data_IF_150029972780
#
_entry.id   IF_150029972780
#
_cell.length_a   1.000
_cell.length_b   1.000
_cell.length_c   1.000
_cell.angle_alpha   90.00
_cell.angle_beta   90.00
_cell.angle_gamma   90.00
#
_symmetry.space_group_name_H-M   'P 1'
#
loop_
_entity.id
_entity.type
_entity.pdbx_description
1 polymer ?
#
# COMPACT_ATOMS: atom_id res chain seq x y z
N UNK A 1 2.94 28.51 8.44
CA UNK A 1 3.04 28.07 7.22
C UNK A 1 2.72 29.21 6.18
N UNK A 2 3.78 29.80 5.15
CA UNK A 2 3.89 30.71 4.08
C UNK A 2 2.91 29.85 3.33
N UNK A 3 1.94 30.48 2.58
CA UNK A 3 1.20 29.99 1.67
C UNK A 3 1.31 30.24 -0.02
N UNK A 4 2.52 30.86 -0.16
CA UNK A 4 3.32 30.97 -0.81
C UNK A 4 4.38 30.37 -1.72
N UNK A 5 4.82 29.59 -1.41
CA UNK A 5 5.79 29.03 -1.36
C UNK A 5 5.35 27.28 -1.14
N UNK A 6 6.24 26.59 -2.06
CA UNK A 6 5.39 25.06 -1.65
C UNK A 6 6.39 24.37 -0.77
N UNK A 7 5.61 23.58 -0.16
CA UNK A 7 5.80 23.04 1.52
C UNK A 7 6.90 21.81 0.97
N UNK A 8 7.07 21.41 -0.64
CA UNK A 8 8.62 20.83 -0.52
C UNK A 8 9.72 21.69 -0.36
N UNK A 9 9.74 22.49 -1.18
CA UNK A 9 10.82 23.76 -0.83
C UNK A 9 11.39 24.25 0.57
N UNK A 10 10.12 24.04 1.58
CA UNK A 10 10.48 25.05 2.47
C UNK A 10 10.74 24.14 3.84
N UNK A 11 9.96 22.26 3.32
CA UNK A 11 10.59 21.46 4.51
C UNK A 11 12.04 20.83 4.07
N UNK A 12 12.21 20.59 2.77
CA UNK A 12 13.63 20.51 2.02
C UNK A 12 15.10 21.23 2.35
N UNK A 13 14.56 22.60 2.62
CA UNK A 13 15.45 23.69 2.93
C UNK A 13 16.07 23.47 4.71
N UNK A 14 15.24 22.72 5.50
CA UNK A 14 15.28 22.44 6.70
C UNK A 14 16.14 21.54 6.96
N UNK A 15 16.48 20.92 5.64
CA UNK A 15 17.57 19.14 6.21
C UNK A 15 18.71 19.85 5.67
N UNK A 16 19.43 18.62 6.45
CA UNK A 16 21.31 19.09 5.84
C UNK A 16 21.25 17.20 5.67
N UNK A 17 22.24 16.86 4.67
CA UNK A 17 22.24 15.32 4.41
C UNK A 17 23.99 15.09 4.03
N UNK A 18 24.11 13.79 4.93
CA UNK A 18 25.32 13.41 4.15
C UNK A 18 24.98 11.55 3.50
N UNK A 19 26.38 11.48 2.75
CA UNK A 19 26.15 9.67 2.46
C UNK A 19 26.57 9.35 3.40
N UNK A 20 25.65 7.94 3.53
CA UNK A 20 26.15 7.00 4.65
C UNK A 20 26.47 5.52 4.17
N UNK A 21 27.89 5.80 3.93
CA UNK A 21 28.39 4.93 2.69
C UNK A 21 28.49 3.03 4.07
N UNK A 22 28.36 3.43 4.83
CA UNK A 22 28.29 2.04 6.10
C UNK A 22 27.03 1.42 5.22
N UNK A 23 25.78 1.41 6.02
CA UNK A 23 24.61 1.07 5.50
C UNK A 23 24.73 0.99 4.23
N UNK A 24 24.89 1.82 3.33
CA UNK A 24 25.08 1.69 1.56
C UNK A 24 26.17 0.23 1.25
N UNK A 25 26.92 0.06 1.64
CA UNK A 25 27.53 -1.10 1.35
C UNK A 25 27.17 -2.25 1.72
N UNK A 26 26.73 -2.31 2.75
CA UNK A 26 25.82 -3.59 3.44
C UNK A 26 24.94 -4.07 2.98
N UNK A 27 23.84 -3.17 2.29
CA UNK A 27 22.75 -3.22 0.85
C UNK A 27 23.84 -3.81 -0.48
N UNK A 28 24.41 -2.71 -0.70
CA UNK A 28 25.37 -3.13 -1.73
C UNK A 28 25.79 -5.16 -1.64
N UNK A 29 26.31 -5.49 -0.73
CA UNK A 29 26.78 -6.56 -0.59
C UNK A 29 25.56 -7.70 -0.68
N UNK A 30 24.44 -7.37 0.18
CA UNK A 30 23.34 -7.90 -0.26
C UNK A 30 22.66 -8.28 -1.09
N UNK A 31 22.20 -7.23 -2.25
CA UNK A 31 22.13 -7.13 -3.30
C UNK A 31 22.46 -7.90 -4.22
N UNK A 32 23.98 -8.04 -4.56
CA UNK A 32 24.60 -9.27 -5.43
C UNK A 32 24.37 -10.52 -5.01
N UNK A 33 23.53 -10.56 -3.83
CA UNK A 33 23.38 -12.25 -3.73
C UNK A 33 22.27 -12.87 -3.99
N UNK A 34 21.56 -11.75 -3.86
CA UNK A 34 19.99 -11.39 -4.64
C UNK A 34 19.34 -11.64 -6.18
N UNK A 35 20.60 -10.23 -6.71
CA UNK A 35 20.76 -10.26 -8.21
C UNK A 35 20.57 -11.13 -9.25
N UNK A 36 20.91 -12.42 -8.87
CA UNK A 36 21.11 -13.46 -9.58
C UNK A 36 20.33 -13.88 -10.83
N UNK A 37 20.50 -12.93 -11.82
CA UNK A 37 19.84 -13.23 -13.16
C UNK A 37 18.16 -14.70 -13.09
N UNK A 38 18.71 -15.76 -12.84
CA UNK A 38 18.11 -17.29 -12.59
C UNK A 38 17.20 -16.93 -10.98
N UNK A 39 16.78 -16.41 -10.39
CA UNK A 39 16.52 -15.83 -9.41
C UNK A 39 15.41 -14.77 -9.85
N UNK A 40 14.71 -14.12 -10.57
CA UNK A 40 13.91 -12.84 -10.67
C UNK A 40 12.94 -13.68 -11.76
N UNK A 41 11.27 -13.65 -11.59
CA UNK A 41 10.64 -13.65 -12.48
C UNK A 41 10.57 -12.58 -13.90
N UNK A 42 9.86 -13.16 -15.25
CA UNK A 42 9.89 -12.31 -16.05
C UNK A 42 8.29 -11.65 -16.00
N UNK A 43 7.89 -11.99 -14.97
CA UNK A 43 6.10 -11.76 -14.66
C UNK A 43 5.49 -12.01 -13.42
N UNK A 44 5.14 -11.29 -12.32
CA UNK A 44 4.46 -11.35 -11.57
C UNK A 44 2.72 -11.43 -11.99
N UNK A 45 2.14 -12.03 -10.82
CA UNK A 45 0.93 -12.28 -10.86
C UNK A 45 0.51 -12.08 -9.17
N UNK A 46 -0.20 -11.31 -9.17
CA UNK A 46 -0.98 -10.57 -7.90
C UNK A 46 -2.00 -11.70 -7.15
N UNK A 47 -1.60 -12.13 -6.29
CA UNK A 47 -2.39 -13.15 -5.02
C UNK A 47 -3.45 -13.04 -4.95
N UNK A 48 -4.11 -11.90 -5.22
CA UNK A 48 -5.92 -11.76 -5.77
C UNK A 48 -6.62 -12.55 -7.12
N UNK A 49 -5.73 -12.30 -8.09
CA UNK A 49 -5.75 -13.10 -9.58
C UNK A 49 -5.84 -14.31 -9.59
N UNK A 50 -4.82 -15.02 -8.46
CA UNK A 50 -4.83 -16.30 -8.87
C UNK A 50 -6.56 -16.76 -7.77
N UNK A 51 -6.90 -16.63 -6.80
CA UNK A 51 -8.47 -16.84 -6.50
C UNK A 51 -9.58 -16.85 -8.14
N UNK A 52 -9.42 -15.75 -8.71
CA UNK A 52 -10.03 -15.87 -9.88
C UNK A 52 -9.33 -16.39 -11.42
N UNK A 53 -8.52 -17.33 -11.10
CA UNK A 53 -7.37 -17.05 -12.99
C UNK A 53 -8.42 -16.62 -14.00
N UNK A 54 -9.55 -17.11 -14.37
CA UNK A 54 -9.94 -17.16 -15.53
C UNK A 54 -10.47 -15.18 -15.70
N UNK A 55 -10.68 -15.02 -15.07
CA UNK A 55 -10.84 -13.51 -14.52
C UNK A 55 -9.90 -12.48 -14.80
N UNK A 56 -8.89 -12.94 -14.03
CA UNK A 56 -7.49 -12.56 -14.50
C UNK A 56 -6.87 -12.99 -15.74
N UNK A 57 -7.07 -14.17 -16.43
CA UNK A 57 -6.50 -14.28 -18.10
C UNK A 57 -6.86 -13.27 -19.08
N UNK A 58 -8.80 -13.26 -18.81
CA UNK A 58 -9.59 -11.58 -19.74
C UNK A 58 -9.13 -10.70 -19.44
N UNK A 59 -8.79 -10.25 -18.38
CA UNK A 59 -8.33 -8.94 -17.71
C UNK A 59 -6.75 -8.70 -18.08
N UNK A 60 -5.93 -9.87 -18.60
CA UNK A 60 -4.68 -9.59 -18.99
C UNK A 60 -4.81 -9.60 -20.69
N UNK A 61 -5.51 -10.11 -21.39
CA UNK A 61 -5.91 -9.93 -23.11
C UNK A 61 -6.68 -8.86 -23.01
N UNK A 62 -7.31 -8.34 -22.33
CA UNK A 62 -8.34 -7.03 -22.86
C UNK A 62 -8.17 -5.89 -21.74
N UNK A 63 -6.75 -5.49 -21.42
CA UNK A 63 -6.58 -4.51 -20.61
C UNK A 63 -7.45 -3.31 -20.74
N UNK A 64 -7.98 -2.65 -22.00
CA UNK A 64 -8.58 -1.71 -22.59
C UNK A 64 -10.17 -1.38 -21.53
N UNK A 65 -10.54 -2.80 -21.13
CA UNK A 65 -12.27 -2.71 -20.72
C UNK A 65 -12.48 -2.12 -19.45
N UNK A 66 -12.94 -0.97 -19.56
CA UNK A 66 -13.04 -0.29 -18.35
C UNK A 66 -14.01 -0.64 -17.17
N UNK A 67 -14.17 -1.00 -16.08
CA UNK A 67 -15.03 -1.25 -15.23
C UNK A 67 -16.28 -0.56 -15.12
N UNK A 68 -17.73 -0.78 -14.74
CA UNK A 68 -18.65 -0.23 -15.22
C UNK A 68 -18.85 0.93 -14.20
N UNK A 69 -19.27 1.46 -14.13
CA UNK A 69 -19.65 2.93 -13.22
C UNK A 69 -19.91 2.61 -11.97
N UNK A 70 -21.16 1.84 -11.57
CA UNK A 70 -21.64 1.35 -10.18
C UNK A 70 -20.34 0.17 -9.73
N UNK A 71 -19.63 -0.53 -10.68
CA UNK A 71 -18.17 -1.23 -9.84
C UNK A 71 -17.43 -0.26 -9.69
N UNK A 72 -16.85 0.69 -10.01
CA UNK A 72 -15.85 1.72 -10.14
C UNK A 72 -16.63 2.22 -8.48
N UNK A 73 -17.38 2.90 -8.14
CA UNK A 73 -18.25 3.47 -6.99
C UNK A 73 -18.36 2.35 -6.16
N UNK A 74 -18.25 1.60 -6.39
CA UNK A 74 -18.41 0.25 -5.10
C UNK A 74 -16.66 0.26 -4.51
N UNK A 75 -15.57 -0.18 -5.73
CA UNK A 75 -14.56 0.06 -4.89
C UNK A 75 -13.45 1.17 -4.46
N UNK A 76 -14.30 1.93 -4.93
CA UNK A 76 -13.57 3.50 -4.47
C UNK A 76 -14.41 3.71 -3.07
N UNK A 77 -15.22 2.92 -2.13
CA UNK A 77 -15.81 2.91 -1.58
C UNK A 77 -15.12 2.41 -0.64
N UNK A 78 -15.27 1.03 -1.13
CA UNK A 78 -14.44 0.27 -0.45
C UNK A 78 -12.80 0.24 0.07
N UNK A 79 -12.28 1.58 -0.78
CA UNK A 79 -10.53 1.78 -0.84
C UNK A 79 -10.87 2.49 0.29
N UNK A 80 -11.96 4.00 0.45
CA UNK A 80 -11.94 4.43 1.14
C UNK A 80 -12.11 3.82 2.67
N UNK A 81 -13.03 2.92 2.77
CA UNK A 81 -13.44 2.42 4.21
C UNK A 81 -12.25 1.47 4.60
N UNK A 82 -11.64 0.98 3.97
CA UNK A 82 -10.41 0.02 4.44
C UNK A 82 -8.69 1.28 4.38
N UNK A 83 -9.16 2.38 4.35
CA UNK A 83 -7.98 3.85 5.07
C UNK A 83 -8.78 4.04 6.05
N UNK A 84 -9.98 4.09 6.45
CA UNK A 84 -10.75 4.46 7.55
C UNK A 84 -10.46 3.50 8.17
N UNK A 85 -10.72 2.11 8.21
CA UNK A 85 -9.83 1.06 9.35
C UNK A 85 -8.99 1.10 9.84
N UNK A 86 -7.86 1.75 9.23
CA UNK A 86 -6.81 2.08 10.06
C UNK A 86 -6.68 2.60 11.01
N UNK A 87 -7.81 3.59 11.24
CA UNK A 87 -7.18 3.85 12.51
C UNK A 87 -8.02 3.79 13.74
N UNK A 88 -8.73 2.08 13.40
CA UNK A 88 -9.68 1.76 14.45
C UNK A 88 -8.21 0.50 14.55
N UNK A 89 -7.63 -0.07 13.79
CA UNK A 89 -6.77 -1.49 13.65
C UNK A 89 -5.20 -1.12 14.09
N UNK A 90 -5.15 0.19 13.88
CA UNK A 90 -3.97 0.94 15.00
C UNK A 90 -4.06 0.94 15.98
N UNK A 91 -5.19 1.00 17.03
CA UNK A 91 -5.43 1.07 18.54
C UNK A 91 -5.05 -0.63 19.04
N UNK A 92 -5.33 -1.41 17.68
CA UNK A 92 -5.50 -3.06 18.62
C UNK A 92 -3.64 -3.15 19.18
N UNK A 93 -3.72 -3.89 20.25
CA UNK A 93 -2.42 -4.39 20.68
C UNK A 93 -1.79 -5.09 19.24
N UNK A 94 -0.24 -5.11 19.42
CA UNK A 94 0.84 -5.27 18.91
C UNK A 94 0.27 -5.00 16.93
N UNK A 95 -0.80 -4.22 17.18
CA UNK A 95 -0.75 -3.85 15.42
C UNK A 95 0.68 -3.42 15.35
N UNK A 96 1.24 -4.43 13.89
CA UNK A 96 2.88 -4.43 12.81
C UNK A 96 2.34 -3.08 11.79
N UNK A 97 1.88 -3.89 10.97
CA UNK A 97 1.42 -3.06 9.34
C UNK A 97 0.52 -2.82 8.71
N UNK A 98 0.14 -1.88 8.35
CA UNK A 98 -1.13 -1.51 7.26
C UNK A 98 -0.54 -2.01 5.37
N UNK A 99 -1.22 -2.25 5.37
CA UNK A 99 -0.92 -2.39 3.51
C UNK A 99 0.37 -3.46 3.12
N UNK A 100 0.99 -4.23 3.69
CA UNK A 100 2.32 -5.31 3.73
C UNK A 100 1.86 -5.80 2.46
N UNK A 101 3.31 -5.28 1.80
CA UNK A 101 3.73 -6.05 0.40
C UNK A 101 4.40 -7.05 0.77
N UNK A 102 4.07 -8.36 -0.03
CA UNK A 102 4.71 -9.68 0.37
C UNK A 102 4.75 -10.31 -1.31
N UNK A 103 6.21 -11.03 -1.08
CA UNK A 103 6.46 -11.65 -2.83
C UNK A 103 6.92 -12.80 -2.62
N UNK A 104 6.48 -14.10 -3.35
CA UNK A 104 6.60 -15.03 -2.86
C UNK A 104 8.25 -15.62 -3.31
N UNK A 105 9.20 -14.74 -4.00
CA UNK A 105 10.35 -14.90 -4.41
C UNK A 105 11.12 -15.59 -3.33
N UNK A 106 10.72 -14.79 -1.49
CA UNK A 106 10.73 -14.99 -0.45
C UNK A 106 11.03 -16.55 0.13
N UNK A 107 9.89 -16.86 -0.12
CA UNK A 107 9.26 -18.20 0.32
C UNK A 107 9.26 -19.49 -1.04
N UNK A 108 10.39 -19.43 -1.97
CA UNK A 108 10.30 -20.19 -3.12
C UNK A 108 8.84 -20.65 -3.73
N UNK A 109 8.23 -19.41 -3.85
CA UNK A 109 7.41 -19.36 -5.09
C UNK A 109 7.18 -18.22 -5.38
N UNK A 110 8.30 -18.17 -6.94
CA UNK A 110 8.65 -16.64 -7.28
C UNK A 110 7.12 -16.27 -8.77
N UNK A 111 7.38 -15.21 -8.95
CA UNK A 111 6.27 -14.87 -9.96
C UNK A 111 4.83 -14.61 -8.97
N UNK A 112 4.71 -14.58 -8.02
CA UNK A 112 3.46 -13.78 -7.06
C UNK A 112 3.74 -12.66 -6.30
N UNK A 113 2.66 -12.18 -6.11
CA UNK A 113 2.82 -10.78 -4.80
C UNK A 113 1.24 -10.53 -4.53
N UNK A 114 1.55 -10.20 -3.51
CA UNK A 114 0.39 -9.91 -2.55
C UNK A 114 0.59 -8.58 -1.58
N UNK A 115 -0.94 -8.11 -1.36
CA UNK A 115 -0.36 -6.90 -0.77
C UNK A 115 -1.55 -7.09 0.71
N UNK A 116 -1.24 -7.42 1.76
CA UNK A 116 -1.93 -7.87 2.75
C UNK A 116 -2.52 -7.00 3.59
N UNK A 117 -3.70 -6.86 3.92
CA UNK A 117 -4.81 -5.45 4.50
C UNK A 117 -3.70 -5.17 5.75
N UNK A 118 -3.78 -6.29 7.02
CA UNK A 118 -3.08 -5.50 8.09
C UNK A 118 -1.96 -7.10 8.43
N UNK A 119 -1.55 -6.51 9.69
CA UNK A 119 -0.49 -7.46 10.67
C UNK A 119 -0.58 -7.09 11.53
N UNK A 120 -0.67 -8.18 12.91
CA UNK A 120 -1.17 -7.55 13.51
C UNK A 120 -0.46 -9.03 14.67
N UNK A 121 0.14 -8.59 15.85
CA UNK A 121 0.66 -10.17 16.14
C UNK A 121 1.79 -10.52 15.52
N UNK A 122 1.52 -12.00 15.16
CA UNK A 122 1.93 -13.18 14.35
C UNK A 122 0.76 -13.40 13.37
N UNK A 123 -0.30 -12.88 13.22
CA UNK A 123 -1.37 -13.32 12.43
C UNK A 123 -2.05 -12.10 11.07
N UNK A 124 -1.78 -12.49 9.76
CA UNK A 124 -2.13 -11.85 8.86
C UNK A 124 -3.90 -11.08 9.42
N UNK A 125 -4.34 -10.30 8.61
CA UNK A 125 -6.01 -9.72 9.25
C UNK A 125 -6.07 -9.12 7.63
N UNK A 126 -7.02 -9.83 7.39
CA UNK A 126 -7.66 -9.69 5.59
C UNK A 126 -8.91 -8.73 5.87
N UNK A 127 -9.06 -7.45 5.63
CA UNK A 127 -10.67 -7.03 5.83
C UNK A 127 -11.33 -7.00 4.43
N UNK A 128 -12.84 -7.31 4.65
CA UNK A 128 -13.70 -7.40 3.70
C UNK A 128 -14.72 -6.04 3.66
N UNK A 129 -15.32 -5.57 3.22
CA UNK A 129 -16.79 -4.34 3.37
C UNK A 129 -17.37 -5.15 2.49
N UNK A 130 -18.66 -5.21 3.44
CA UNK A 130 -20.16 -6.06 2.66
C UNK A 130 -20.92 -4.83 3.18
N UNK A 131 -22.04 -4.73 2.37
CA UNK A 131 -23.56 -4.42 3.21
C UNK A 131 -23.61 -5.43 4.10
N UNK A 132 -24.09 -6.16 4.43
CA UNK A 132 -24.54 -7.40 4.90
C UNK A 132 -23.36 -8.01 5.43
N UNK A 133 -22.84 -8.56 7.33
CA UNK A 133 -22.38 -9.35 7.74
C UNK A 133 -22.68 -10.54 7.77
N UNK A 134 -21.68 -11.53 7.43
CA UNK A 134 -22.17 -12.76 7.96
C UNK A 134 -22.46 -13.41 9.06
N UNK A 135 -23.43 -13.98 9.22
CA UNK A 135 -24.37 -14.25 9.78
C UNK A 135 -23.17 -15.45 10.81
N UNK A 136 -22.86 -16.40 10.46
CA UNK A 136 -21.91 -17.65 11.06
C UNK A 136 -20.82 -18.21 9.60
N UNK A 137 -19.90 -19.25 9.91
CA UNK A 137 -18.90 -19.60 9.42
C UNK A 137 -19.39 -20.12 7.95
N UNK A 138 -20.50 -20.75 7.75
CA UNK A 138 -21.53 -21.49 6.97
C UNK A 138 -21.37 -20.52 5.49
N UNK A 139 -22.10 -19.34 5.91
CA UNK A 139 -22.32 -18.56 4.70
C UNK A 139 -20.27 -17.85 4.32
N UNK A 140 -19.69 -18.00 5.40
CA UNK A 140 -18.67 -17.39 4.36
C UNK A 140 -17.91 -18.21 3.81
N UNK A 141 -17.76 -20.15 4.18
CA UNK A 141 -17.81 -21.07 3.00
C UNK A 141 -18.43 -21.28 1.87
N UNK A 142 -19.46 -20.43 1.87
CA UNK A 142 -21.05 -20.31 0.46
C UNK A 142 -19.94 -18.99 -0.33
N UNK A 143 -20.64 -18.18 0.12
CA UNK A 143 -20.53 -17.18 -0.39
C UNK A 143 -18.92 -16.09 -0.47
N UNK A 144 -18.13 -16.26 0.28
CA UNK A 144 -16.63 -15.41 0.46
C UNK A 144 -15.48 -16.60 1.10
N UNK A 145 -15.25 -17.83 0.14
CA UNK A 145 -14.56 -18.90 0.06
C UNK A 145 -13.12 -18.01 -0.87
N UNK A 146 -13.43 -17.07 -1.40
CA UNK A 146 -12.12 -16.45 -2.04
C UNK A 146 -11.76 -15.66 -1.16
N UNK A 147 -12.38 -15.03 -0.52
CA UNK A 147 -11.58 -14.07 0.51
C UNK A 147 -10.58 -15.19 1.75
N UNK A 148 -11.11 -16.48 2.14
CA UNK A 148 -10.59 -17.24 2.49
C UNK A 148 -9.50 -17.81 1.85
N UNK A 149 -9.61 -18.14 0.36
CA UNK A 149 -8.56 -18.35 -0.23
C UNK A 149 -7.15 -17.62 -0.68
N UNK A 150 -7.59 -16.23 -0.34
CA UNK A 150 -6.79 -15.13 -0.26
C UNK A 150 -5.84 -14.92 0.27
N UNK A 151 -6.85 -14.96 1.77
CA UNK A 151 -6.00 -15.10 3.21
C UNK A 151 -5.46 -16.60 3.04
N UNK A 152 -5.62 -17.28 2.92
CA UNK A 152 -4.54 -18.61 2.80
C UNK A 152 -3.55 -18.76 1.79
N UNK A 153 -3.76 -17.79 0.74
CA UNK A 153 -2.72 -17.76 0.11
C UNK A 153 -1.69 -16.65 0.13
N UNK A 154 -1.85 -15.61 1.31
CA UNK A 154 -0.96 -14.61 1.71
C UNK A 154 -0.33 -15.39 2.80
N UNK A 155 -0.95 -16.11 3.75
CA UNK A 155 -0.16 -17.01 4.71
C UNK A 155 0.83 -17.94 3.96
N UNK A 156 0.83 -18.37 2.60
CA UNK A 156 2.31 -19.11 2.19
C UNK A 156 3.32 -18.02 1.79
N UNK A 157 2.73 -16.62 0.99
CA UNK A 157 3.93 -16.14 0.63
C UNK A 157 4.22 -15.30 1.94
N UNK A 158 4.13 -15.08 3.02
CA UNK A 158 4.43 -14.41 4.00
C UNK A 158 5.32 -15.69 4.63
N UNK A 159 6.79 -14.81 4.65
CA UNK A 159 8.23 -15.19 5.03
C UNK A 159 7.80 -16.26 6.42
N UNK A 160 6.88 -15.97 7.42
CA UNK A 160 6.88 -16.46 9.08
C UNK A 160 5.47 -17.81 8.69
N UNK A 161 4.93 -17.72 7.42
CA UNK A 161 3.93 -18.77 7.24
C UNK A 161 2.83 -18.76 8.40
N UNK A 162 2.34 -17.99 8.92
CA UNK A 162 1.62 -17.80 9.91
C UNK A 162 0.10 -18.87 9.82
N UNK A 163 -0.23 -19.70 10.88
CA UNK A 163 -1.44 -20.51 10.90
C UNK A 163 -2.43 -19.85 11.23
N UNK A 164 -2.31 -18.97 12.40
CA UNK A 164 -3.25 -18.26 12.46
C UNK A 164 -3.59 -16.83 12.09
N UNK A 165 -4.23 -16.62 11.25
CA UNK A 165 -4.90 -15.50 10.71
C UNK A 165 -6.40 -15.35 10.89
N UNK A 166 -6.56 -13.43 10.18
CA UNK A 166 -7.95 -13.26 10.57
C UNK A 166 -8.50 -12.97 9.45
N UNK A 167 -9.96 -13.13 9.39
CA UNK A 167 -11.12 -12.44 8.17
C UNK A 167 -11.83 -11.69 8.55
N UNK A 168 -11.48 -10.35 8.66
CA UNK A 168 -12.35 -9.62 9.27
C UNK A 168 -13.61 -8.73 8.37
N UNK A 169 -14.45 -8.46 8.64
CA UNK A 169 -15.68 -8.00 7.65
C UNK A 169 -16.31 -6.85 8.33
N UNK A 170 -16.05 -5.94 7.77
CA UNK A 170 -16.79 -4.17 7.84
C UNK A 170 -18.19 -3.98 7.14
N UNK A 171 -19.27 -3.61 7.58
CA UNK A 171 -19.73 -3.54 6.91
C UNK A 171 -19.81 -1.76 6.60
N UNK A 172 -20.50 -1.77 5.27
CA UNK A 172 -20.40 -1.01 4.28
C UNK A 172 -21.08 0.62 4.58
N UNK A 173 -21.67 0.52 5.75
CA UNK A 173 -22.39 2.17 6.05
C UNK A 173 -22.60 2.05 7.70
N UNK A 174 -22.52 2.84 8.23
CA UNK A 174 -22.73 3.37 9.60
C UNK A 174 -23.92 2.50 10.22
N UNK A 175 -23.87 1.96 11.35
CA UNK A 175 -22.44 2.22 12.17
C UNK A 175 -21.26 1.39 12.14
N UNK A 176 -21.41 0.76 11.08
CA UNK A 176 -19.47 0.65 10.66
C UNK A 176 -19.14 -0.74 11.16
N UNK A 177 -20.16 -1.91 11.51
CA UNK A 177 -19.76 -2.91 13.03
C UNK A 177 -19.01 -3.73 12.03
N UNK A 178 -17.99 -4.24 12.83
CA UNK A 178 -17.21 -5.09 12.55
C UNK A 178 -17.44 -7.00 12.89
N UNK A 179 -17.30 -7.99 12.15
CA UNK A 179 -16.90 -9.23 13.09
C UNK A 179 -15.62 -9.77 12.40
N UNK A 180 -14.82 -10.66 12.91
CA UNK A 180 -13.70 -11.26 13.32
C UNK A 180 -13.96 -12.41 13.28
N UNK A 181 -13.52 -13.68 12.28
CA UNK A 181 -13.48 -14.69 12.40
C UNK A 181 -12.19 -15.01 12.59
N UNK A 182 -11.39 -16.11 12.98
CA UNK A 182 -10.28 -16.50 13.15
C UNK A 182 -9.99 -17.51 12.24
N UNK A 183 -9.43 -18.05 11.18
CA UNK A 183 -8.83 -18.53 10.02
C UNK A 183 -7.46 -19.71 10.63
N UNK A 184 -7.36 -20.83 10.93
CA UNK A 184 -6.40 -21.54 11.18
C UNK A 184 -6.48 -22.35 10.01
N UNK A 185 -5.21 -22.20 9.20
CA UNK A 185 -4.42 -23.07 7.86
C UNK A 185 -4.07 -24.47 8.71
N UNK A 186 -4.72 -25.90 8.51
CA UNK A 186 -4.38 -26.86 8.77
C UNK A 186 -3.28 -27.13 8.21
N UNK A 187 -3.14 -27.05 6.63
CA UNK A 187 -2.21 -28.02 5.62
C UNK A 187 -1.61 -26.47 4.57
N UNK A 188 -0.61 -25.96 5.14
CA UNK A 188 0.03 -25.04 4.35
C UNK A 188 0.46 -25.56 2.90
N UNK A 189 1.22 -26.85 3.30
CA UNK A 189 1.17 -27.62 2.01
C UNK A 189 0.71 -27.72 1.04
N UNK A 190 -0.84 -28.02 1.51
CA UNK A 190 -2.38 -28.09 0.14
C UNK A 190 -1.98 -26.99 -0.20
N UNK A 191 -2.43 -26.20 0.26
CA UNK A 191 -2.22 -24.43 0.18
C UNK A 191 -1.25 -24.10 -0.80
N UNK A 192 -0.17 -24.42 -0.51
CA UNK A 192 0.91 -23.85 -1.23
C UNK A 192 0.77 -24.54 -2.79
N UNK A 193 0.29 -25.83 -2.89
CA UNK A 193 0.25 -26.88 -4.20
C UNK A 193 -0.84 -25.98 -4.84
N UNK A 194 -1.78 -25.49 -4.18
CA UNK A 194 -2.78 -25.22 -5.11
C UNK A 194 -2.35 -23.69 -5.50
N UNK A 195 -1.79 -22.76 -4.86
CA UNK A 195 -1.27 -21.87 -5.33
C UNK A 195 -0.45 -22.05 -6.59
N UNK A 196 0.83 -23.05 -6.21
CA UNK A 196 1.47 -23.32 -7.44
C UNK A 196 0.99 -23.77 -8.83
N UNK A 197 -0.09 -24.61 -8.48
CA UNK A 197 -1.32 -25.13 -9.90
C UNK A 197 -2.02 -23.82 -10.46
N UNK A 198 -2.57 -22.38 -9.57
CA UNK A 198 -3.35 -21.88 -9.71
C UNK A 198 -2.52 -20.85 -11.02
N UNK A 199 -1.06 -20.52 -10.57
CA UNK A 199 0.22 -19.99 -11.13
C UNK A 199 0.30 -20.39 -11.95
N UNK A 200 0.59 -21.84 -12.72
CA UNK A 200 0.56 -22.70 -14.14
C UNK A 200 0.00 -22.48 -14.54
N UNK A 201 -1.01 -22.96 -14.54
CA UNK A 201 -2.36 -22.83 -15.22
C UNK A 201 -2.55 -21.49 -15.71
N UNK A 202 -2.58 -20.18 -14.83
CA UNK A 202 -2.92 -18.83 -15.55
C UNK A 202 -1.64 -18.67 -16.36
N UNK A 203 -0.13 -19.02 -16.23
CA UNK A 203 1.05 -18.68 -17.18
C UNK A 203 0.56 -19.66 -18.24
N UNK A 204 0.30 -20.68 -18.18
CA UNK A 204 -0.33 -21.71 -20.00
C UNK A 204 -1.25 -21.09 -20.44
N UNK A 205 -2.31 -20.44 -19.71
CA UNK A 205 -3.49 -20.00 -20.23
C UNK A 205 -2.99 -19.06 -20.91
N UNK A 206 -2.68 -17.98 -20.50
CA UNK A 206 -1.58 -16.76 -21.06
C UNK A 206 -0.88 -16.91 -22.16
N UNK A 207 0.10 -18.00 -22.14
CA UNK A 207 1.16 -18.25 -23.11
C UNK A 207 0.45 -18.86 -24.30
N UNK A 208 -0.86 -19.61 -23.96
CA UNK A 208 -1.30 -20.36 -25.19
C UNK A 208 -2.49 -19.38 -26.17
N UNK A 209 -2.57 -18.36 -25.26
CA UNK A 209 -4.15 -17.48 -25.34
C UNK A 209 -5.41 -18.56 -24.97
N UNK A 210 -5.16 -19.32 -24.10
CA UNK A 210 -6.41 -20.27 -24.10
C UNK A 210 -6.78 -20.41 -22.33
N UNK A 211 -8.23 -20.23 -22.32
CA UNK A 211 -8.62 -20.52 -20.85
C UNK A 211 -9.41 -21.80 -21.14
N UNK A 212 -9.11 -22.85 -21.86
CA UNK A 212 -9.73 -24.00 -21.48
C UNK A 212 -9.95 -25.02 -20.41
N UNK A 213 -8.58 -24.79 -19.71
CA UNK A 213 -8.04 -25.68 -18.59
C UNK A 213 -8.38 -24.47 -17.51
N UNK A 214 -8.70 -23.20 -17.70
CA UNK A 214 -9.16 -22.69 -16.54
C UNK A 214 -9.98 -22.78 -15.86
N UNK A 215 -10.46 -22.87 -14.42
CA UNK A 215 -11.96 -22.91 -13.95
C UNK A 215 -12.90 -21.30 -14.14
N UNK A 216 -14.42 -21.78 -13.88
CA UNK A 216 -15.13 -20.62 -13.87
C UNK A 216 -15.07 -19.54 -12.73
N UNK A 217 -15.09 -18.53 -13.47
CA UNK A 217 -14.73 -17.25 -12.46
C UNK A 217 -16.03 -17.55 -11.35
N UNK A 218 -15.57 -16.87 -10.22
CA UNK A 218 -16.39 -16.80 -9.29
C UNK A 218 -17.71 -15.80 -9.54
N UNK A 219 -16.88 -15.04 -10.16
CA UNK A 219 -18.01 -14.04 -10.64
C UNK A 219 -19.05 -14.26 -11.67
N UNK A 220 -18.81 -15.20 -12.23
CA UNK A 220 -19.41 -15.28 -13.52
C UNK A 220 -20.85 -15.60 -12.58
N UNK A 221 -22.34 -14.93 -13.73
CA UNK A 221 -23.38 -14.17 -13.22
C UNK A 221 -23.67 -13.84 -12.03
N UNK A 222 -22.36 -12.98 -11.76
CA UNK A 222 -22.64 -12.13 -10.53
C UNK A 222 -21.36 -10.73 -11.06
N UNK A 223 -22.01 -10.12 -12.23
CA UNK A 223 -21.94 -8.88 -12.61
C UNK A 223 -20.52 -8.87 -12.74
N UNK A 224 -20.19 -9.61 -13.54
CA UNK A 224 -18.78 -9.69 -14.48
C UNK A 224 -19.08 -9.38 -15.98
N UNK A 225 -17.89 -8.52 -15.53
CA UNK A 225 -17.78 -7.10 -16.98
C UNK A 225 -17.37 -7.77 -18.40
N UNK A 226 -16.30 -8.89 -17.93
CA UNK A 226 -16.26 -9.71 -19.34
C UNK A 226 -17.85 -10.52 -19.92
N UNK A 227 -18.44 -10.91 -19.20
CA UNK A 227 -19.88 -12.14 -19.19
C UNK A 227 -20.79 -11.10 -20.21
N UNK A 228 -20.84 -9.83 -19.09
CA UNK A 228 -22.40 -8.77 -19.65
C UNK A 228 -21.77 -8.57 -21.30
N UNK A 229 -20.10 -8.58 -21.75
CA UNK A 229 -19.79 -7.87 -23.27
C UNK A 229 -19.46 -8.99 -24.18
N UNK A 230 -20.00 -10.37 -23.27
CA UNK A 230 -19.90 -11.88 -24.57
C UNK A 230 -18.39 -12.17 -24.75
N UNK A 231 -17.35 -11.45 -24.04
CA UNK A 231 -15.88 -12.04 -24.51
C UNK A 231 -15.32 -13.40 -23.65
N UNK A 232 -15.83 -13.59 -22.84
CA UNK A 232 -15.81 -15.15 -21.86
C UNK A 232 -16.50 -16.15 -22.23
N UNK A 233 -15.68 -17.29 -22.10
CA UNK A 233 -16.74 -18.45 -22.19
C UNK A 233 -16.15 -18.97 -20.91
N UNK A 234 -16.30 -18.40 -20.10
CA UNK A 234 -17.20 -18.86 -18.55
C UNK A 234 -17.85 -19.93 -18.55
N UNK A 235 -19.38 -20.14 -19.29
CA UNK A 235 -19.93 -21.11 -18.85
C UNK A 235 -19.76 -22.43 -19.56
N UNK A 236 -18.89 -22.55 -20.26
CA UNK A 236 -17.99 -24.10 -20.69
C UNK A 236 -17.44 -24.69 -19.93
N UNK A 237 -16.70 -23.53 -18.93
CA UNK A 237 -15.52 -23.87 -18.27
C UNK A 237 -16.14 -24.68 -16.72
N UNK A 238 -15.28 -26.03 -15.93
CA UNK A 238 -16.05 -26.33 -14.98
C UNK A 238 -15.30 -25.38 -13.59
N UNK A 239 -16.63 -25.86 -12.69
CA UNK A 239 -16.44 -24.89 -11.56
C UNK A 239 -15.50 -24.91 -10.58
N UNK A 240 -14.46 -23.81 -10.32
CA UNK A 240 -14.16 -23.87 -9.19
C UNK A 240 -13.94 -24.56 -8.04
N UNK A 241 -13.41 -25.42 -7.60
CA UNK A 241 -13.14 -26.53 -6.77
C UNK A 241 -13.13 -25.78 -5.64
N UNK A 242 -13.57 -26.16 -4.38
CA UNK A 242 -13.49 -25.12 -3.16
C UNK A 242 -13.25 -26.75 -1.40
N UNK A 243 -13.17 -27.71 -2.23
CA UNK A 243 -13.04 -28.78 -1.61
C UNK A 243 -11.65 -28.20 -0.51
N UNK A 244 -10.65 -28.37 -1.26
CA UNK A 244 -9.31 -28.59 -0.71
C UNK A 244 -9.27 -27.45 0.16
N UNK A 245 -9.65 -25.93 0.29
CA UNK A 245 -9.90 -25.16 0.57
C UNK A 245 -10.47 -25.20 1.93
N UNK A 246 -11.97 -25.90 2.36
CA UNK A 246 -13.08 -26.06 2.90
C UNK A 246 -12.30 -27.06 3.78
N UNK A 247 -11.60 -28.19 3.58
CA UNK A 247 -10.73 -28.84 3.72
C UNK A 247 -9.21 -28.59 4.82
N UNK A 248 -8.62 -27.67 4.25
CA UNK A 248 -7.51 -27.16 4.83
C UNK A 248 -7.54 -25.91 5.82
N UNK A 249 -8.45 -25.41 5.62
CA UNK A 249 -8.88 -24.23 7.01
C UNK A 249 -10.38 -24.83 8.20
N UNK A 250 -9.66 -24.37 9.07
CA UNK A 250 -10.69 -24.15 10.11
C UNK A 250 -10.76 -22.31 10.36
N UNK A 251 -12.53 -22.63 10.42
CA UNK A 251 -12.95 -21.62 10.72
C UNK A 251 -14.02 -20.82 12.18
N UNK A 252 -13.39 -20.10 12.53
CA UNK A 252 -14.49 -19.84 14.47
C UNK A 252 -14.62 -18.17 14.16
N UNK A 253 -16.16 -17.89 14.44
CA UNK A 253 -16.35 -16.70 14.61
C UNK A 253 -15.10 -16.19 15.96
N UNK A 254 -14.70 -15.62 16.12
CA UNK A 254 -14.06 -15.02 16.92
C UNK A 254 -14.56 -13.40 17.81
N UNK A 255 -15.41 -13.74 18.99
CA UNK A 255 -16.04 -12.68 19.63
C UNK A 255 -15.10 -11.77 20.83
N UNK A 256 -14.18 -12.11 21.05
CA UNK A 256 -13.17 -11.52 21.78
C UNK A 256 -12.61 -10.68 20.62
N UNK A 257 -11.84 -11.10 19.71
CA UNK A 257 -11.32 -10.34 18.61
C UNK A 257 -12.29 -9.16 18.34
N UNK A 258 -13.42 -9.34 18.01
CA UNK A 258 -14.84 -8.50 17.18
C UNK A 258 -14.73 -7.04 18.20
N UNK A 259 -14.69 -8.01 19.74
CA UNK A 259 -14.99 -7.12 20.98
C UNK A 259 -13.87 -5.99 20.86
N UNK A 260 -12.75 -6.30 20.76
CA UNK A 260 -11.44 -5.80 20.83
C UNK A 260 -11.51 -4.35 19.61
N UNK A 261 -11.89 -4.77 18.24
CA UNK A 261 -12.34 -4.27 16.79
C UNK A 261 -13.47 -3.08 17.72
N UNK A 262 -14.06 -3.53 18.59
CA UNK A 262 -15.59 -2.40 18.35
C UNK A 262 -14.89 -2.24 18.99
N UNK A 263 -14.72 -2.48 20.31
CA UNK A 263 -13.79 -1.14 21.61
C UNK A 263 -12.64 0.15 21.37
N UNK A 264 -12.00 -0.56 19.81
CA UNK A 264 -11.09 0.59 18.86
C UNK A 264 -12.00 1.72 18.62
N UNK A 265 -13.55 1.29 17.87
CA UNK A 265 -14.18 2.19 17.21
C UNK A 265 -14.55 3.07 18.02
N UNK A 266 -14.90 2.61 19.56
CA UNK A 266 -16.30 3.30 20.09
C UNK A 266 -14.65 4.63 21.13
N UNK A 267 -13.33 4.07 21.01
CA UNK A 267 -12.38 4.88 21.94
C UNK A 267 -12.29 5.85 21.14
N UNK A 268 -12.35 5.95 19.87
CA UNK A 268 -11.42 7.53 18.72
C UNK A 268 -12.94 7.80 17.55
N UNK A 269 -12.76 9.25 17.42
CA UNK A 269 -13.90 9.84 16.72
C UNK A 269 -13.29 9.53 15.26
N UNK A 270 -13.94 8.91 14.20
CA UNK A 270 -13.37 8.97 13.39
C UNK A 270 -12.79 10.83 12.42
N UNK A 271 -11.74 10.60 11.80
CA UNK A 271 -11.80 11.71 11.53
C UNK A 271 -12.90 12.31 10.22
N UNK A 272 -12.77 13.28 9.36
CA UNK A 272 -13.30 13.63 8.12
C UNK A 272 -12.62 12.65 7.18
N UNK A 273 -11.32 13.04 7.30
CA UNK A 273 -10.20 11.87 6.10
C UNK A 273 -8.96 11.88 6.46
N UNK A 274 -8.27 11.27 5.40
CA UNK A 274 -7.24 10.22 6.37
C UNK A 274 -5.48 11.09 5.26
N UNK A 275 -5.31 11.66 5.64
CA UNK A 275 -4.12 12.63 4.67
C UNK A 275 -2.84 11.25 4.61
N UNK A 276 -2.26 11.52 2.59
CA UNK A 276 -1.06 10.66 2.86
C UNK A 276 -0.07 11.83 2.79
N UNK A 277 0.96 11.31 3.21
CA UNK A 277 2.22 12.17 2.90
C UNK A 277 2.54 13.20 2.06
N UNK A 278 2.00 12.45 0.63
CA UNK A 278 1.56 13.32 -0.27
C UNK A 278 0.64 13.86 -0.44
N UNK A 279 -0.53 13.69 0.08
CA UNK A 279 -1.67 15.04 0.54
C UNK A 279 -0.92 16.00 1.18
N UNK A 280 -0.17 15.83 1.93
CA UNK A 280 0.33 16.85 2.81
C UNK A 280 1.04 18.06 1.88
N UNK A 281 1.70 17.14 1.05
CA UNK A 281 3.04 17.73 0.45
C UNK A 281 2.44 18.26 -0.85
N UNK A 282 1.03 18.13 -1.80
CA UNK A 282 0.86 18.82 -2.27
C UNK A 282 -1.36 18.54 -2.27
N UNK A 283 -1.49 19.91 -1.03
CA UNK A 283 -2.45 20.18 -0.50
C UNK A 283 -3.86 20.31 -1.59
N UNK A 284 -3.52 21.63 -2.52
CA UNK A 284 -4.07 22.07 -3.59
C UNK A 284 -4.71 21.14 -4.74
N UNK A 285 -4.01 19.70 -5.05
CA UNK A 285 -4.00 18.76 -6.15
C UNK A 285 -4.90 17.50 -5.02
N UNK A 286 -5.13 17.42 -3.30
CA UNK A 286 -5.84 16.96 -2.75
C UNK A 286 -7.22 17.48 -2.66
N UNK A 287 -7.29 18.62 -2.67
CA UNK A 287 -8.25 19.58 -2.97
C UNK A 287 -8.98 19.24 -4.18
N UNK A 288 -8.62 19.52 -5.12
CA UNK A 288 -9.15 19.64 -6.35
C UNK A 288 -9.65 18.29 -6.96
N UNK A 289 -9.39 17.30 -6.43
CA UNK A 289 -9.29 15.71 -6.75
C UNK A 289 -10.75 15.52 -5.88
N UNK A 290 -11.06 16.22 -4.96
CA UNK A 290 -11.61 16.11 -3.49
C UNK A 290 -12.77 16.73 -4.22
N UNK A 291 -12.99 18.47 -4.70
CA UNK A 291 -13.77 18.95 -5.47
C UNK A 291 -14.34 18.41 -6.73
N UNK A 292 -13.50 17.91 -7.23
CA UNK A 292 -13.44 18.10 -8.99
C UNK A 292 -14.47 16.57 -9.14
N UNK A 293 -14.10 15.87 -8.14
CA UNK A 293 -14.81 14.39 -7.82
C UNK A 293 -14.02 13.34 -9.09
N UNK A 294 -12.66 13.94 -9.64
CA UNK A 294 -11.63 13.49 -10.43
C UNK A 294 -11.42 12.19 -9.51
N UNK A 295 -11.69 11.28 -10.49
CA UNK A 295 -11.05 9.25 -10.47
C UNK A 295 -9.99 9.42 -10.36
N UNK A 296 -8.94 8.99 -9.54
CA UNK A 296 -7.83 9.16 -8.58
C UNK A 296 -7.19 8.70 -10.63
N UNK A 297 -6.53 9.48 -10.87
CA UNK A 297 -5.76 9.19 -11.74
C UNK A 297 -4.26 8.79 -11.50
N UNK A 298 -4.72 7.37 -10.81
CA UNK A 298 -3.10 6.34 -10.42
C UNK A 298 -3.30 6.23 -11.79
N UNK A 299 -1.84 6.81 -12.55
CA UNK A 299 -1.08 6.51 -13.66
C UNK A 299 -1.21 4.51 -13.11
N UNK A 300 -1.80 4.26 -14.30
CA UNK A 300 -1.77 2.44 -14.60
C UNK A 300 -0.30 2.88 -15.81
N UNK A 301 0.63 3.01 -15.02
CA UNK A 301 2.23 3.07 -15.36
C UNK A 301 2.99 1.54 -14.91
N UNK A 302 3.10 1.09 -16.03
CA UNK A 302 4.00 0.12 -16.15
C UNK A 302 5.66 0.40 -15.14
N UNK A 303 5.52 -0.94 -13.98
CA UNK A 303 7.12 -0.63 -13.58
C UNK A 303 6.77 -1.99 -12.71
N UNK A 304 7.39 -3.02 -13.63
CA UNK A 304 7.72 -4.31 -13.22
C UNK A 304 9.03 -4.35 -12.66
N UNK A 305 9.69 -3.45 -13.10
CA UNK A 305 10.99 -2.57 -12.25
C UNK A 305 11.22 -2.23 -10.87
N UNK A 306 10.03 -0.88 -10.83
CA UNK A 306 10.65 -0.28 -9.96
C UNK A 306 9.33 -1.45 -8.73
N UNK A 307 8.61 -1.54 -8.88
CA UNK A 307 7.80 -3.11 -8.22
C UNK A 307 8.96 -4.12 -7.64
N UNK A 308 9.33 -4.72 -8.79
CA UNK A 308 10.61 -5.65 -8.58
C UNK A 308 11.90 -5.34 -7.82
N UNK A 309 12.35 -3.56 -7.34
CA UNK A 309 13.18 -2.99 -6.39
C UNK A 309 12.90 -3.02 -5.06
N UNK A 310 11.57 -2.50 -5.34
CA UNK A 310 10.65 -2.32 -3.56
C UNK A 310 10.70 -3.39 -3.41
N UNK A 311 10.87 -4.65 -3.74
CA UNK A 311 10.31 -6.06 -3.24
C UNK A 311 11.79 -6.28 -2.53
N UNK A 312 12.94 -6.15 -3.53
CA UNK A 312 14.09 -6.76 -3.41
C UNK A 312 14.97 -5.64 -1.92
N UNK A 313 14.15 -3.98 -2.48
CA UNK A 313 14.56 -3.78 -1.26
C UNK A 313 14.03 -4.15 0.20
N UNK A 314 12.86 -4.53 0.35
CA UNK A 314 12.50 -5.08 1.59
C UNK A 314 12.94 -6.27 2.15
N UNK A 315 13.15 -6.97 1.17
CA UNK A 315 14.23 -8.35 1.54
C UNK A 315 15.33 -7.78 1.92
N UNK A 316 16.00 -6.99 1.40
CA UNK A 316 17.24 -6.69 1.89
C UNK A 316 17.05 -6.05 3.54
N UNK A 317 16.13 -5.01 3.39
CA UNK A 317 15.82 -4.36 5.00
C UNK A 317 15.44 -5.65 6.00
N UNK A 318 14.67 -7.05 5.76
CA UNK A 318 14.56 -7.70 6.61
C UNK A 318 15.73 -8.73 6.85
N UNK A 319 16.84 -8.55 5.39
CA UNK A 319 18.15 -9.38 5.93
C UNK A 319 19.07 -9.12 6.69
N UNK A 320 18.96 -7.83 6.64
CA UNK A 320 19.81 -6.89 7.48
C UNK A 320 19.27 -6.69 8.73
N UNK A 321 18.05 -7.73 8.96
CA UNK A 321 17.91 -7.83 10.50
C UNK A 321 17.66 -9.00 10.86
N UNK A 322 18.74 -10.16 10.73
CA UNK A 322 18.69 -11.80 11.09
C UNK A 322 18.33 -11.62 12.43
N UNK A 323 17.66 -10.70 13.28
CA UNK A 323 17.14 -10.79 14.57
C UNK A 323 15.72 -10.23 14.15
N UNK A 324 14.72 -11.12 13.18
CA UNK A 324 13.12 -11.40 13.40
C UNK A 324 12.58 -10.28 14.77
N UNK A 325 13.43 -10.52 15.75
CA UNK A 325 12.72 -9.61 17.25
C UNK A 325 12.45 -8.51 17.36
N UNK A 326 13.03 -7.33 15.90
CA UNK A 326 13.11 -6.29 16.14
C UNK A 326 11.69 -5.88 15.14
N UNK A 327 10.97 -6.46 14.48
CA UNK A 327 9.92 -5.69 13.99
C UNK A 327 8.67 -5.63 15.55
N UNK A 328 8.77 -6.73 16.40
CA UNK A 328 8.45 -6.84 17.62
C UNK A 328 7.76 -5.91 18.62
N UNK A 329 8.83 -4.59 18.91
CA UNK A 329 7.77 -3.13 19.51
C UNK A 329 7.40 -2.47 18.90
N UNK A 330 6.20 -2.02 19.31
CA UNK A 330 5.55 -0.78 18.66
C UNK A 330 5.79 0.84 19.72
N UNK A 331 7.44 0.68 19.68
CA UNK A 331 7.52 1.73 20.40
C UNK A 331 7.66 3.39 19.37
N UNK A 332 7.07 2.85 18.20
CA UNK A 332 6.12 4.48 17.60
C UNK A 332 5.03 4.85 17.60
N UNK A 333 4.04 3.77 17.77
CA UNK A 333 2.79 3.78 18.65
C UNK A 333 2.96 4.84 19.20
N UNK A 334 3.42 5.43 20.02
CA UNK A 334 2.41 5.95 20.80
C UNK A 334 3.25 7.69 20.76
N UNK A 335 3.94 7.34 19.44
CA UNK A 335 5.07 8.56 19.14
C UNK A 335 4.23 9.55 17.64
N UNK A 336 3.06 9.08 17.52
CA UNK A 336 2.28 10.20 16.50
C UNK A 336 1.35 10.81 16.62
N UNK A 337 2.57 12.49 16.83
CA UNK A 337 1.76 13.85 17.17
C UNK A 337 0.23 13.72 16.35
N UNK A 338 0.49 13.52 14.79
CA UNK A 338 -0.64 13.66 13.96
C UNK A 338 -1.53 12.51 13.38
N UNK A 339 -2.15 11.81 14.29
CA UNK A 339 -2.62 10.41 13.88
C UNK A 339 -3.91 10.33 12.83
N UNK A 340 -4.20 11.75 11.99
CA UNK A 340 -5.10 11.73 10.86
C UNK A 340 -3.81 11.68 9.47
N UNK A 341 -2.39 11.52 9.60
CA UNK A 341 -1.96 10.95 8.86
C UNK A 341 -1.68 8.84 8.17
N UNK A 342 -1.89 9.08 7.42
CA UNK A 342 -1.54 7.71 7.04
C UNK A 342 0.06 7.79 6.71
N UNK A 343 1.20 7.07 7.25
CA UNK A 343 2.14 7.00 7.23
C UNK A 343 2.68 5.01 7.36
N UNK A 344 2.99 4.42 5.97
CA UNK A 344 3.43 3.44 6.02
C UNK A 344 4.62 2.90 6.47
N UNK A 345 4.11 1.73 7.69
CA UNK A 345 5.10 1.37 8.91
C UNK A 345 6.50 0.70 8.57
N UNK A 346 6.32 0.17 7.06
CA UNK A 346 7.68 0.21 6.73
C UNK A 346 9.01 1.22 7.03
N UNK A 347 8.15 2.29 7.14
CA UNK A 347 9.36 3.52 6.94
C UNK A 347 9.78 3.98 8.64
N UNK A 348 9.64 2.85 9.12
CA UNK A 348 9.97 3.34 10.91
C UNK A 348 10.89 3.10 11.81
N UNK A 349 11.13 1.89 11.16
CA UNK A 349 12.19 0.83 11.83
C UNK A 349 13.57 0.04 11.05
N UNK A 350 14.43 1.46 10.64
CA UNK A 350 15.30 1.14 10.51
C UNK A 350 16.81 1.67 11.59
N UNK A 351 18.10 1.13 11.92
CA UNK A 351 18.74 2.09 12.72
C UNK A 351 19.73 2.96 12.26
N UNK A 352 20.39 3.78 12.52
CA UNK A 352 21.10 4.63 12.39
C UNK A 352 22.19 4.60 11.89
N UNK A 353 22.34 3.22 12.16
CA UNK A 353 23.82 2.61 11.96
C UNK A 353 23.72 1.12 12.11
N UNK A 354 24.50 0.80 11.51
CA UNK A 354 25.32 -0.65 11.26
C UNK A 354 25.15 -1.21 12.42
N UNK A 355 25.78 -0.96 13.44
CA UNK A 355 26.06 -1.01 14.86
C UNK A 355 24.76 -1.49 15.94
N UNK A 356 24.80 -2.61 16.57
CA UNK A 356 23.76 -2.64 17.76
C UNK A 356 23.16 -1.62 18.26
N UNK A 357 23.59 -0.50 18.72
CA UNK A 357 23.37 0.76 19.30
C UNK A 357 23.05 1.74 18.45
N UNK A 358 22.73 1.92 17.57
CA UNK A 358 22.00 2.91 16.27
C UNK A 358 20.79 2.97 16.78
N UNK A 359 20.17 4.42 16.94
CA UNK A 359 18.83 4.68 17.51
C UNK A 359 18.16 4.34 15.94
N UNK A 360 16.60 3.69 16.68
CA UNK A 360 15.65 3.85 15.72
C UNK A 360 15.09 4.90 14.83
N UNK A 361 15.42 5.31 13.15
CA UNK A 361 15.18 6.44 12.90
C UNK A 361 13.79 6.14 11.69
N UNK A 362 13.31 7.02 11.40
CA UNK A 362 12.45 6.92 10.00
C UNK A 362 13.51 6.97 8.59
N UNK A 363 13.03 6.11 7.38
CA UNK A 363 13.58 6.05 6.36
C UNK A 363 12.11 6.30 5.37
N UNK A 364 12.88 6.31 3.67
CA UNK A 364 12.02 6.18 3.01
C UNK A 364 13.19 5.51 1.92
N UNK A 365 12.53 4.40 1.21
CA UNK A 365 12.86 4.21 0.07
C UNK A 365 12.54 4.28 -1.32
N UNK A 366 13.38 4.63 -2.42
CA UNK A 366 13.47 5.53 -3.73
C UNK A 366 14.20 4.76 -4.89
N UNK A 367 13.19 4.46 -6.04
CA UNK A 367 14.15 3.56 -6.95
C UNK A 367 14.00 5.14 -8.10
N UNK A 368 15.57 5.20 -8.38
CA UNK A 368 15.49 6.66 -9.36
C UNK A 368 16.21 6.06 -10.75
N UNK A 369 15.65 7.08 -11.49
CA UNK A 369 16.38 6.49 -13.11
C UNK A 369 16.93 7.87 -13.55
N UNK A 370 17.43 8.51 -12.19
CA UNK A 370 18.32 9.96 -12.32
C UNK A 370 19.89 9.35 -12.39
N UNK A 371 20.91 9.98 -13.56
CA UNK A 371 22.16 9.43 -13.33
C UNK A 371 22.88 10.56 -12.25
N UNK A 372 22.30 11.38 -11.99
CA UNK A 372 22.85 12.15 -10.53
C UNK A 372 22.85 11.63 -9.22
N UNK A 373 23.45 11.32 -8.71
CA UNK A 373 23.85 10.41 -7.80
C UNK A 373 24.16 11.22 -6.39
N UNK A 374 24.53 12.48 -6.73
CA UNK A 374 25.20 12.85 -5.59
C UNK A 374 24.15 13.72 -4.53
N UNK A 375 23.51 13.87 -4.93
CA UNK A 375 21.95 14.49 -3.79
C UNK A 375 21.06 14.01 -4.05
N UNK A 376 20.14 13.66 -2.83
CA UNK A 376 18.53 13.03 -3.00
C UNK A 376 17.94 14.12 -3.62
N UNK A 377 16.72 13.88 -4.25
CA UNK A 377 15.52 14.80 -4.36
C UNK A 377 14.79 15.44 -3.58
N UNK A 378 14.95 17.09 -3.76
CA UNK A 378 14.31 17.72 -2.72
C UNK A 378 12.31 16.92 -2.17
N UNK A 379 11.72 16.62 -2.90
CA UNK A 379 10.65 15.94 -3.03
C UNK A 379 11.03 14.57 -1.55
N UNK A 380 12.08 13.96 -1.92
CA UNK A 380 12.75 12.67 -0.69
C UNK A 380 13.04 13.40 0.49
N UNK A 381 13.29 14.73 0.65
CA UNK A 381 13.93 15.41 1.83
C UNK A 381 12.96 15.93 2.30
N UNK A 382 11.67 16.08 1.71
CA UNK A 382 10.19 17.07 2.18
C UNK A 382 9.36 15.42 2.79
N UNK A 383 9.44 14.42 2.14
CA UNK A 383 8.75 13.61 2.63
C UNK A 383 9.26 13.04 3.62
N UNK A 384 10.63 12.63 3.76
CA UNK A 384 11.11 12.35 5.05
C UNK A 384 10.77 13.24 6.04
N UNK A 385 11.03 14.32 5.77
CA UNK A 385 10.60 15.40 6.86
C UNK A 385 9.54 15.49 7.46
N UNK A 386 8.45 15.08 6.93
CA UNK A 386 6.52 15.05 6.81
C UNK A 386 6.81 13.53 8.00
N UNK A 387 7.61 12.85 7.54
CA UNK A 387 7.32 11.42 8.31
C UNK A 387 8.15 11.34 9.85
N UNK A 388 9.44 12.22 9.72
CA UNK A 388 10.25 12.33 10.84
C UNK A 388 9.64 13.52 11.75
N UNK A 389 8.79 14.38 11.22
CA UNK A 389 8.27 15.00 12.33
C UNK A 389 7.02 14.34 13.02
N UNK A 390 6.21 13.79 11.77
CA UNK A 390 5.17 12.94 12.87
C UNK A 390 5.57 12.11 13.79
N UNK A 391 6.49 11.24 14.02
CA UNK A 391 7.36 10.61 14.94
C UNK A 391 8.27 11.34 16.22
N UNK A 392 8.80 12.68 15.79
CA UNK A 392 8.86 13.63 16.56
C UNK A 392 11.14 12.96 16.58
N UNK A 393 11.14 12.37 15.53
CA UNK A 393 12.84 12.30 15.39
C UNK A 393 13.04 13.56 14.33
N UNK A 394 14.25 13.99 14.92
CA UNK A 394 14.95 14.97 14.03
C UNK A 394 16.22 14.57 12.66
N UNK A 395 16.12 13.47 12.96
CA UNK A 395 17.13 12.27 11.79
C UNK A 395 16.32 11.27 10.85
N UNK A 396 16.49 10.68 10.15
CA UNK A 396 16.18 9.86 9.12
C UNK A 396 16.84 9.54 7.88
N UNK A 397 16.69 8.20 7.27
CA UNK A 397 17.62 7.82 5.96
C UNK A 397 16.55 7.66 4.38
N UNK A 398 17.14 8.46 3.15
CA UNK A 398 17.03 8.30 2.23
C UNK A 398 17.61 7.15 1.27
N UNK A 399 17.10 5.73 1.52
CA UNK A 399 17.35 4.98 0.38
C UNK A 399 16.90 4.68 -1.21
N UNK A 400 18.39 4.66 -1.92
CA UNK A 400 18.15 5.26 -3.46
C UNK A 400 18.71 4.04 -3.91
N UNK A 401 17.55 3.33 -4.41
CA UNK A 401 18.62 2.57 -6.04
C UNK A 401 18.36 2.94 -6.98
N UNK A 402 19.80 2.55 -7.96
CA UNK A 402 19.73 3.42 -9.31
C UNK A 402 19.56 1.95 -10.32
N UNK A 403 18.47 1.53 -11.10
CA UNK A 403 18.55 0.21 -11.71
C UNK A 403 19.49 0.31 -12.92
N UNK A 404 19.32 1.71 -13.40
CA UNK A 404 20.37 2.30 -15.15
C UNK A 404 21.84 2.46 -14.88
N UNK A 405 22.28 2.57 -13.24
CA UNK A 405 23.73 2.54 -12.70
C UNK A 405 24.07 1.29 -12.46
N UNK A 406 23.54 0.21 -12.78
CA UNK A 406 23.49 -1.29 -12.53
C UNK A 406 23.45 -1.83 -10.90
N UNK A 407 22.35 -1.31 -10.90
CA UNK A 407 21.52 -1.37 -9.92
C UNK A 407 22.44 -0.91 -8.26
N UNK A 408 22.91 0.55 -8.55
CA UNK A 408 23.62 1.56 -7.25
C UNK A 408 22.71 1.79 -6.47
N UNK A 409 23.18 1.29 -5.02
CA UNK A 409 22.25 1.76 -4.03
C UNK A 409 22.65 2.75 -3.62
N UNK A 410 22.69 4.21 -3.35
CA UNK A 410 22.90 5.05 -2.44
C UNK A 410 22.15 5.39 -0.74
N UNK A 411 22.47 5.81 0.07
CA UNK A 411 21.85 5.75 1.65
C UNK A 411 22.33 7.38 2.20
N UNK A 412 21.44 8.19 2.73
CA UNK A 412 21.82 9.57 3.05
C UNK A 412 21.36 9.57 4.42
N UNK A 413 21.94 10.02 4.69
CA UNK A 413 21.56 10.30 6.47
C UNK A 413 20.53 11.72 6.36
N UNK A 414 19.68 12.07 6.80
CA UNK A 414 19.58 13.29 6.86
C UNK A 414 18.97 13.63 7.98
N UNK A 415 18.89 15.24 8.67
CA UNK A 415 19.26 15.86 10.06
C UNK A 415 18.12 16.78 9.54
N UNK A 416 17.44 17.05 10.51
CA UNK A 416 16.36 18.54 10.27
C UNK A 416 17.00 19.66 11.28
N UNK A 417 17.01 20.89 11.16
CA UNK A 417 17.11 21.47 12.04
C UNK A 417 16.07 21.90 12.81
N UNK A 418 14.24 22.06 12.51
CA UNK A 418 13.40 22.47 13.26
C UNK A 418 12.37 21.06 12.95
N UNK A 419 12.07 20.02 13.34
CA UNK A 419 10.92 19.11 13.56
C UNK A 419 9.46 19.47 13.95
N UNK A 420 9.75 20.44 15.01
CA UNK A 420 8.76 21.00 15.36
C UNK A 420 8.04 21.92 15.00
N UNK A 421 8.63 22.87 13.94
CA UNK A 421 8.11 23.82 12.86
C UNK A 421 7.08 22.77 11.62
N UNK A 422 7.91 21.96 11.44
CA UNK A 422 7.08 20.76 10.39
C UNK A 422 6.26 20.05 11.31
N UNK A 423 6.11 19.44 11.68
CA UNK A 423 4.94 18.97 12.74
C UNK A 423 3.44 20.13 12.96
N UNK A 424 4.47 20.89 13.40
CA UNK A 424 3.28 22.36 13.66
C UNK A 424 2.59 22.72 11.98
N UNK A 425 2.83 22.97 11.36
CA UNK A 425 3.05 23.18 9.88
C UNK A 425 2.12 22.08 9.12
N UNK A 426 2.38 20.79 9.19
CA UNK A 426 1.35 19.70 9.04
C UNK A 426 0.04 19.91 9.92
N UNK A 427 -0.30 19.95 10.88
CA UNK A 427 -1.11 19.55 11.80
C UNK A 427 -2.15 21.07 11.48
N UNK A 428 -1.37 22.12 11.12
CA UNK A 428 -2.12 23.41 10.66
C UNK A 428 -2.78 23.02 9.26
N UNK A 429 -2.06 22.55 8.55
CA UNK A 429 -2.62 22.09 7.17
C UNK A 429 -3.80 20.79 7.09
N UNK A 430 -3.48 20.15 7.96
CA UNK A 430 -4.68 19.41 7.73
C UNK A 430 -5.89 19.94 8.82
N UNK A 431 -5.79 20.77 9.50
CA UNK A 431 -6.75 21.61 10.00
C UNK A 431 -7.36 22.42 9.31
N UNK A 432 -6.36 22.97 7.98
CA UNK A 432 -7.10 23.58 7.15
C UNK A 432 -7.94 22.84 6.19
N UNK A 433 -7.56 21.66 5.75
CA UNK A 433 -7.92 20.57 4.93
C UNK A 433 -9.23 20.09 5.30
N UNK A 434 -9.35 19.77 6.64
CA UNK A 434 -10.73 19.56 7.53
C UNK A 434 -11.92 20.85 7.24
N UNK A 435 -11.64 21.68 7.09
CA UNK A 435 -13.02 22.75 6.63
C UNK A 435 -13.71 22.64 5.56
N UNK A 436 -14.81 23.29 5.29
CA UNK A 436 -15.73 23.06 4.57
C UNK A 436 -15.55 23.63 3.14
N UNK A 437 -15.20 25.21 3.83
CA UNK A 437 -15.17 26.30 2.34
C UNK A 437 -13.38 26.73 2.28
N UNK A 438 -12.43 25.66 2.16
CA UNK A 438 -10.80 26.13 1.74
C UNK A 438 -10.94 26.20 0.26
N UNK A 439 -10.63 27.64 0.22
CA UNK A 439 -9.92 28.06 -0.70
C UNK A 439 -8.36 27.55 -1.19
N UNK A 440 -8.85 27.33 -2.89
CA UNK A 440 -7.22 26.54 -3.08
C UNK A 440 -6.12 27.55 -2.73
N UNK A 441 -5.93 28.99 -2.39
CA UNK A 441 -5.16 30.09 -2.94
C UNK A 441 -4.89 30.38 -0.85
N UNK A 442 -5.39 29.70 -0.04
CA UNK A 442 -5.23 29.58 1.30
C UNK A 442 -4.42 28.40 1.23
N UNK A 443 -3.95 26.82 0.39
CA UNK A 443 -3.12 26.23 0.48
C UNK A 443 -1.85 26.38 0.13
N UNK A 444 -0.66 25.81 0.51
CA UNK A 444 0.29 25.85 -0.46
C UNK A 444 0.22 25.46 -1.99
N UNK A 445 0.84 26.12 -2.63
CA UNK A 445 1.19 25.57 -4.00
C UNK A 445 1.95 24.17 -4.52
N UNK A 446 1.99 23.37 -5.62
CA UNK A 446 2.44 22.12 -5.62
C UNK A 446 3.65 22.90 -6.20
N UNK A 447 4.84 21.74 -6.26
CA UNK A 447 6.38 22.05 -6.83
C UNK A 447 5.98 21.36 -8.25
N UNK A 448 6.79 22.55 -8.86
CA UNK A 448 6.57 22.30 -10.38
C UNK A 448 6.68 20.96 -11.18
N UNK A 449 7.55 20.47 -10.58
CA UNK A 449 7.22 18.73 -11.32
C UNK A 449 5.84 18.21 -11.06
N UNK A 450 5.47 18.64 -10.20
CA UNK A 450 3.78 18.26 -10.01
C UNK A 450 2.46 18.33 -10.16
N UNK A 451 3.02 20.13 -11.17
CA UNK A 451 2.29 20.97 -12.03
C UNK A 451 3.13 21.14 -12.96
N UNK A 452 2.56 20.26 -14.19
CA UNK A 452 2.87 20.00 -15.40
C UNK A 452 1.19 19.93 -16.06
N UNK A 453 1.29 20.69 -17.11
CA UNK A 453 -0.03 19.99 -18.59
C UNK A 453 -0.14 18.78 -18.46
N UNK A 454 1.07 18.19 -18.94
CA UNK A 454 1.02 16.78 -19.14
C UNK A 454 0.53 15.74 -18.15
N UNK A 455 0.76 15.98 -16.62
CA UNK A 455 -0.10 15.27 -15.89
C UNK A 455 -0.51 15.79 -14.63
N UNK A 456 -0.87 17.23 -15.04
CA UNK A 456 -1.66 17.70 -13.53
C UNK A 456 -3.29 18.04 -14.08
N UNK A 457 -4.37 17.35 -14.05
CA UNK A 457 -5.75 17.55 -14.57
C UNK A 457 -6.34 18.83 -14.14
N UNK A 458 -5.05 19.62 -13.08
CA UNK A 458 -5.92 20.72 -12.05
C UNK A 458 -5.08 21.89 -12.69
N UNK A 459 -4.23 22.03 -13.65
CA UNK A 459 -3.73 22.91 -13.78
C UNK A 459 -4.07 24.56 -13.90
N UNK A 460 -5.43 24.23 -14.93
CA UNK A 460 -5.99 25.41 -15.03
C UNK A 460 -7.05 26.06 -14.07
N UNK A 461 -7.30 25.26 -12.84
CA UNK A 461 -7.76 25.04 -11.46
C UNK A 461 -8.12 25.84 -9.99
N UNK A 462 -6.56 24.77 -10.30
CA UNK A 462 -5.66 25.13 -8.79
C UNK A 462 -4.61 26.35 -8.51
N UNK A 463 -3.85 27.13 -9.15
CA UNK A 463 -3.29 28.41 -9.20
C UNK A 463 -1.91 27.53 -8.92
N UNK A 464 -1.68 26.49 -8.97
CA UNK A 464 -0.19 25.52 -8.88
C UNK A 464 1.24 26.28 -9.51
N UNK A 465 0.76 27.67 -10.26
CA UNK A 465 1.95 27.86 -11.35
C UNK A 465 2.85 28.27 -10.48
N UNK A 466 4.04 28.09 -10.07
CA UNK A 466 5.22 28.95 -9.50
C UNK A 466 6.73 28.89 -10.44
N UNK A 467 6.22 29.98 -11.34
CA UNK A 467 6.98 30.34 -12.28
C UNK A 467 6.36 31.18 -13.66
N UNK A 468 6.51 32.23 -13.17
CA UNK A 468 5.44 33.92 -14.01
C UNK A 468 4.55 33.08 -14.27
N UNK A 469 3.14 33.90 -14.03
CA UNK A 469 1.82 34.06 -14.52
C UNK A 469 0.81 33.33 -13.10
N UNK A 470 0.53 33.87 -12.04
CA UNK A 470 -0.71 33.72 -11.88
C UNK A 470 -0.71 34.83 -10.40
N UNK A 471 -0.50 35.71 -10.30
CA UNK A 471 -1.07 36.98 -9.42
C UNK A 471 -2.45 37.70 -9.84
N UNK A 472 -3.46 37.24 -9.23
CA UNK A 472 -4.63 38.12 -9.37
C UNK A 472 -4.14 39.69 -9.04
N UNK A 473 -4.06 40.48 -10.53
CA UNK A 473 -4.05 41.75 -9.62
C UNK A 473 -3.75 42.48 -11.17
N UNK A 474 -4.64 42.32 -11.95
CA UNK A 474 -4.73 42.94 -13.48
C UNK A 474 -6.01 42.55 -13.78
N UNK A 475 -7.63 43.70 -13.69
CA UNK A 475 -8.23 43.87 -14.25
C UNK A 475 -8.09 44.56 -15.19
N UNK A 476 -8.09 43.74 -17.00
CA UNK A 476 -8.34 44.57 -18.12
C UNK A 476 -9.58 45.77 -17.65
N UNK A 477 -9.02 46.90 -18.48
CA UNK A 477 -10.67 48.22 -19.18
C UNK A 477 -10.30 47.37 -20.44
#
# INVERSE_FOLDING_TARGET
MDSRRSLVIQFSQNAKFESNESIAGIFRKQLKSITRPDKLPDKYFFLKSLCNPTEAYYSYINPDIEKTKELSIKLEWGKQLHKLSVFWFELLPSFRIHEGKIDGIHVGVPGVRGSVDYFIGDSIFELKTKYRLPENEEEIFAYFIQDLEQLAFYAIVHPENPKTNYLVFLKDSPPYNLKAFKVVIKDLGKIKSLLITRINSLKEAILKKDPSKLEKCRYYNRNCIYQQRNICNCENLNPISNDLIKKSVELTFDEEMTKALEDTQKNRSLPKDLYSVYNVLAPRKYLGVKKEQIEKFEPEEGENKKEIYESIMWRLILELKFNLNYLLKPEFKNLLVEPRLIIPFRWTNLKSSADLEGEKIPYIFKVSNSMDTRKPNEYYLAELGVICSVYNKKAGLIIIIYPELNDFIQVFEVKYNNIEQISKDVKELINLLEKEDVNYLDLPPCIGFMNDKKTCPLMDTCNSGGGAGCCPGHVPK
#
